data_IF_032332177523
#
_entry.id   IF_032332177523
#
_cell.length_a   1.000
_cell.length_b   1.000
_cell.length_c   1.000
_cell.angle_alpha   90.00
_cell.angle_beta   90.00
_cell.angle_gamma   90.00
#
_symmetry.space_group_name_H-M   'P 1'
#
loop_
_entity.id
_entity.type
_entity.pdbx_description
1 polymer ?
#
# COMPACT_ATOMS: atom_id res chain seq x y z
N UNK A 1 45.76 13.66 44.57
CA UNK A 1 44.73 13.37 44.99
C UNK A 1 43.38 13.78 44.46
N UNK A 2 42.75 12.82 43.90
CA UNK A 2 42.53 11.29 43.28
C UNK A 2 42.32 10.87 41.85
N UNK A 3 43.31 9.80 41.61
CA UNK A 3 42.89 9.25 40.09
C UNK A 3 42.49 8.18 40.81
N UNK A 4 40.83 7.36 40.32
CA UNK A 4 40.81 5.77 40.39
C UNK A 4 39.07 5.93 39.53
N UNK A 5 38.99 4.87 38.51
CA UNK A 5 39.78 4.05 37.67
C UNK A 5 38.54 3.68 36.83
N UNK A 6 38.82 3.57 35.84
CA UNK A 6 37.87 2.42 34.51
C UNK A 6 38.66 2.17 33.46
N UNK A 7 39.29 0.96 33.84
CA UNK A 7 39.67 0.40 32.84
C UNK A 7 39.27 -1.49 32.66
N UNK A 8 39.13 -1.41 31.50
CA UNK A 8 38.78 -2.84 31.56
C UNK A 8 37.54 -3.56 31.34
N UNK A 9 37.01 -4.35 30.12
CA UNK A 9 37.63 -5.09 29.68
C UNK A 9 36.86 -5.14 27.87
N UNK A 10 37.82 -5.02 27.06
CA UNK A 10 37.23 -5.77 25.48
C UNK A 10 38.10 -6.79 25.77
N UNK A 11 37.26 -8.28 25.67
CA UNK A 11 37.12 -9.39 25.12
C UNK A 11 36.69 -9.92 24.45
N UNK A 12 37.47 -10.15 23.35
CA UNK A 12 36.91 -10.39 21.81
C UNK A 12 36.60 -11.74 21.93
N UNK A 13 35.35 -12.60 21.65
CA UNK A 13 35.43 -13.58 20.83
C UNK A 13 34.09 -14.15 20.01
N UNK A 14 35.23 -14.21 19.02
CA UNK A 14 34.86 -14.99 17.78
C UNK A 14 33.58 -16.23 18.08
N UNK A 15 32.47 -16.23 17.19
CA UNK A 15 31.78 -17.53 16.69
C UNK A 15 30.74 -17.14 16.41
N UNK A 16 30.16 -17.68 15.16
CA UNK A 16 29.60 -18.39 14.52
C UNK A 16 28.57 -18.26 13.89
N UNK A 17 28.10 -18.28 12.65
CA UNK A 17 27.26 -18.91 11.43
C UNK A 17 25.85 -18.91 12.22
N UNK A 18 24.98 -17.80 11.63
CA UNK A 18 23.71 -19.11 11.15
C UNK A 18 23.61 -18.33 9.53
N UNK A 19 23.41 -19.64 8.99
CA UNK A 19 23.07 -19.35 7.33
C UNK A 19 21.26 -19.35 7.11
N UNK A 20 20.93 -18.24 6.24
CA UNK A 20 19.61 -18.22 6.15
C UNK A 20 19.98 -18.05 4.25
N UNK A 21 20.08 -19.32 3.77
CA UNK A 21 20.09 -19.67 2.30
C UNK A 21 18.84 -19.72 1.94
N UNK A 22 17.92 -18.56 1.21
CA UNK A 22 16.83 -18.85 0.01
C UNK A 22 17.36 -17.75 -1.31
N UNK A 23 17.53 -18.87 -2.08
CA UNK A 23 17.25 -18.78 -3.49
C UNK A 23 16.58 -17.85 -4.29
N UNK A 24 17.45 -16.97 -4.43
CA UNK A 24 16.82 -16.01 -5.74
C UNK A 24 15.93 -16.62 -7.16
N UNK A 25 14.82 -17.03 -7.20
CA UNK A 25 14.43 -17.14 -8.52
C UNK A 25 14.48 -15.70 -9.29
N UNK A 26 15.20 -15.96 -9.80
CA UNK A 26 15.42 -14.82 -11.30
C UNK A 26 14.09 -15.14 -11.70
N UNK A 27 13.48 -14.42 -12.23
CA UNK A 27 12.54 -14.35 -14.04
C UNK A 27 12.85 -12.97 -14.45
N UNK A 28 12.92 -13.07 -15.81
CA UNK A 28 13.37 -12.24 -17.30
C UNK A 28 12.75 -11.39 -17.78
N UNK A 29 13.03 -10.21 -18.02
CA UNK A 29 12.91 -9.29 -18.58
C UNK A 29 12.37 -8.87 -20.11
N UNK A 30 10.88 -9.42 -20.58
CA UNK A 30 10.90 -9.57 -21.94
C UNK A 30 10.36 -8.28 -22.36
N UNK A 31 11.32 -7.17 -22.60
CA UNK A 31 11.43 -6.48 -23.90
C UNK A 31 10.31 -6.67 -25.18
N UNK A 32 8.92 -6.42 -25.29
CA UNK A 32 8.48 -6.09 -27.01
C UNK A 32 7.91 -4.47 -27.26
N UNK A 33 8.74 -3.96 -27.91
CA UNK A 33 8.53 -2.94 -28.98
C UNK A 33 7.33 -3.06 -29.61
N UNK A 34 6.21 -2.67 -29.77
CA UNK A 34 6.07 -2.29 -31.30
C UNK A 34 4.76 -0.72 -30.99
N UNK A 35 5.81 0.20 -31.77
CA UNK A 35 5.00 1.47 -32.12
C UNK A 35 3.80 1.22 -33.43
N UNK A 36 2.91 1.37 -33.74
CA UNK A 36 2.30 2.34 -35.06
C UNK A 36 0.85 2.63 -34.85
N UNK A 37 0.83 3.98 -34.21
CA UNK A 37 -0.11 4.86 -35.18
C UNK A 37 -0.92 4.71 -36.05
N UNK A 38 -2.22 5.13 -35.60
CA UNK A 38 -3.68 6.24 -36.37
C UNK A 38 -4.61 5.28 -37.11
N UNK A 39 -5.45 5.15 -36.73
CA UNK A 39 -7.12 5.71 -37.35
C UNK A 39 -8.13 6.63 -36.24
N UNK A 40 -7.81 7.25 -37.04
CA UNK A 40 -8.89 8.76 -36.90
C UNK A 40 -10.77 8.16 -37.01
N UNK A 41 -11.45 8.43 -35.90
CA UNK A 41 -12.77 8.20 -36.45
C UNK A 41 -13.58 8.72 -35.53
N UNK A 42 -13.71 9.51 -35.82
CA UNK A 42 -14.76 10.98 -34.95
C UNK A 42 -16.49 10.63 -35.32
N UNK A 43 -17.13 9.94 -34.05
CA UNK A 43 -18.54 9.79 -34.34
C UNK A 43 -19.13 10.43 -33.01
N UNK A 44 -19.37 11.84 -33.35
CA UNK A 44 -20.47 12.22 -32.92
C UNK A 44 -22.15 11.46 -33.13
N UNK A 45 -22.73 11.48 -32.09
CA UNK A 45 -24.25 11.61 -32.34
C UNK A 45 -24.66 10.97 -30.88
N UNK A 46 -25.66 12.16 -30.35
CA UNK A 46 -27.24 11.60 -29.76
C UNK A 46 -26.96 11.21 -28.27
N UNK A 47 -27.17 12.04 -27.42
CA UNK A 47 -28.48 12.16 -26.22
C UNK A 47 -29.65 11.33 -26.82
N UNK A 48 -29.60 10.27 -26.57
CA UNK A 48 -31.32 10.06 -26.68
C UNK A 48 -31.81 9.69 -25.05
N UNK A 49 -32.48 10.58 -25.25
CA UNK A 49 -33.63 11.25 -23.50
C UNK A 49 -34.36 9.77 -23.77
N UNK A 50 -34.43 8.85 -22.45
CA UNK A 50 -35.03 7.61 -22.41
C UNK A 50 -36.54 8.15 -22.13
N UNK A 51 -37.32 8.18 -22.87
CA UNK A 51 -38.81 9.11 -22.37
C UNK A 51 -39.52 7.74 -21.56
N UNK A 52 -40.28 8.12 -20.71
CA UNK A 52 -40.90 7.34 -20.14
C UNK A 52 -42.32 6.69 -20.80
N UNK A 53 -42.71 6.12 -21.37
CA UNK A 53 -43.27 5.78 -21.82
C UNK A 53 -44.64 4.62 -21.57
N UNK A 54 -45.69 5.03 -20.86
CA UNK A 54 -46.76 3.97 -19.96
C UNK A 54 -47.41 3.24 -21.44
N UNK A 55 -47.44 1.91 -21.00
CA UNK A 55 -48.24 0.84 -21.32
C UNK A 55 -49.12 0.62 -20.87
N UNK A 56 -50.71 1.37 -21.23
CA UNK A 56 -51.48 1.11 -20.87
C UNK A 56 -52.52 -0.15 -21.99
N UNK A 57 -52.83 -1.44 -21.12
CA UNK A 57 -53.24 -2.16 -22.01
C UNK A 57 -54.54 -1.86 -23.15
N UNK A 58 -54.71 -2.59 -23.88
CA UNK A 58 -55.79 -2.46 -24.92
C UNK A 58 -55.74 -4.13 -25.39
N UNK A 59 -56.59 -4.99 -25.12
CA UNK A 59 -57.16 -6.02 -25.97
C UNK A 59 -57.52 -5.88 -27.37
N UNK A 60 -56.76 -5.92 -28.58
CA UNK A 60 -57.68 -6.97 -29.25
C UNK A 60 -56.93 -8.18 -30.03
N UNK A 61 -57.73 -9.12 -30.44
CA UNK A 61 -57.40 -10.62 -30.89
C UNK A 61 -57.17 -10.19 -32.51
N UNK A 62 -55.73 -11.10 -32.54
CA UNK A 62 -55.48 -11.12 -33.94
C UNK A 62 -54.47 -12.31 -34.03
N UNK A 63 -54.67 -13.73 -34.21
CA UNK A 63 -53.67 -15.12 -34.35
C UNK A 63 -52.75 -14.83 -35.36
N UNK A 64 -51.91 -16.12 -35.26
CA UNK A 64 -49.89 -16.06 -36.13
C UNK A 64 -48.56 -15.20 -35.83
N UNK A 65 -48.00 -15.91 -34.93
CA UNK A 65 -46.80 -16.06 -35.32
C UNK A 65 -46.04 -16.15 -33.69
N UNK A 66 -45.89 -17.46 -32.65
CA UNK A 66 -45.31 -17.19 -31.67
C UNK A 66 -43.64 -17.35 -32.26
N UNK A 67 -43.09 -16.01 -31.78
CA UNK A 67 -41.59 -15.56 -31.42
C UNK A 67 -41.85 -14.93 -30.37
N UNK A 68 -41.81 -15.85 -29.69
CA UNK A 68 -42.01 -16.29 -27.86
C UNK A 68 -40.54 -14.85 -27.38
N UNK A 69 -40.57 -13.67 -28.11
CA UNK A 69 -39.63 -12.65 -27.39
C UNK A 69 -39.81 -13.03 -25.41
N UNK A 70 -39.16 -14.08 -25.24
CA UNK A 70 -38.84 -14.40 -23.83
C UNK A 70 -38.90 -13.19 -22.60
N UNK A 71 -39.91 -12.56 -22.52
CA UNK A 71 -39.66 -11.38 -21.69
C UNK A 71 -39.09 -11.73 -19.75
N UNK A 72 -37.93 -10.97 -20.16
CA UNK A 72 -36.99 -11.10 -19.12
C UNK A 72 -37.18 -10.64 -17.85
N UNK A 73 -38.62 -10.88 -17.52
CA UNK A 73 -39.38 -10.15 -16.08
C UNK A 73 -40.58 -11.11 -15.80
N UNK A 74 -40.36 -11.63 -14.38
CA UNK A 74 -41.22 -12.25 -14.08
C UNK A 74 -42.21 -11.45 -12.55
N UNK A 75 -43.02 -12.38 -12.16
CA UNK A 75 -43.94 -11.95 -11.10
C UNK A 75 -43.88 -12.80 -9.88
N UNK A 76 -43.08 -12.14 -8.81
CA UNK A 76 -42.92 -12.55 -7.75
C UNK A 76 -43.62 -12.23 -6.91
N UNK A 77 -44.36 -13.03 -5.78
CA UNK A 77 -45.57 -12.61 -5.32
C UNK A 77 -46.45 -11.30 -5.18
N UNK A 78 -46.75 -10.89 -6.51
CA UNK A 78 -47.23 -9.60 -7.37
C UNK A 78 -46.58 -8.33 -7.57
N UNK A 79 -45.21 -8.50 -7.49
CA UNK A 79 -44.01 -7.51 -8.02
C UNK A 79 -43.31 -8.21 -9.37
N UNK A 80 -43.29 -6.96 -10.47
CA UNK A 80 -42.75 -8.26 -11.91
C UNK A 80 -41.36 -7.63 -11.53
N UNK A 81 -40.31 -8.53 -11.59
CA UNK A 81 -38.93 -8.23 -11.85
C UNK A 81 -37.98 -8.78 -12.88
N UNK A 82 -37.15 -8.44 -12.86
CA UNK A 82 -35.84 -9.35 -13.81
C UNK A 82 -35.90 -11.12 -13.43
N UNK A 83 -35.80 -11.95 -14.03
CA UNK A 83 -35.80 -13.33 -14.09
C UNK A 83 -34.79 -13.44 -13.55
N UNK A 84 -33.42 -12.74 -13.41
CA UNK A 84 -32.03 -12.96 -12.83
C UNK A 84 -32.06 -12.33 -11.62
N UNK A 85 -33.26 -11.73 -10.59
CA UNK A 85 -32.78 -11.17 -8.82
C UNK A 85 -34.50 -11.96 -8.29
N UNK A 86 -34.95 -12.50 -8.92
CA UNK A 86 -36.30 -13.33 -8.83
C UNK A 86 -35.97 -14.44 -7.64
N UNK A 87 -34.97 -15.31 -7.54
CA UNK A 87 -34.59 -15.54 -6.89
C UNK A 87 -34.48 -15.54 -5.72
N UNK A 88 -33.70 -14.19 -5.57
CA UNK A 88 -32.79 -13.28 -4.47
C UNK A 88 -34.42 -12.99 -3.59
N UNK A 89 -35.16 -12.77 -4.68
CA UNK A 89 -36.28 -11.67 -3.70
C UNK A 89 -37.26 -12.84 -3.86
N UNK A 90 -37.95 -13.75 -3.83
CA UNK A 90 -37.97 -15.07 -3.30
C UNK A 90 -38.01 -15.51 -1.88
N UNK A 91 -36.08 -15.39 -1.48
CA UNK A 91 -35.87 -15.81 -0.49
C UNK A 91 -35.98 -14.82 0.40
N UNK A 92 -35.59 -13.37 -0.10
CA UNK A 92 -35.80 -12.19 0.98
C UNK A 92 -37.43 -12.28 1.07
N UNK A 93 -38.67 -12.44 0.80
CA UNK A 93 -39.92 -12.58 1.24
C UNK A 93 -39.94 -13.79 2.27
N UNK A 94 -39.46 -15.09 1.71
CA UNK A 94 -39.22 -15.84 3.31
C UNK A 94 -39.01 -15.86 4.18
N UNK A 95 -37.58 -14.48 4.41
CA UNK A 95 -37.47 -15.09 5.62
C UNK A 95 -37.70 -13.29 6.23
N UNK A 96 -38.47 -12.38 5.11
CA UNK A 96 -38.49 -10.78 5.89
C UNK A 96 -39.93 -10.51 5.87
N UNK A 97 -40.76 -11.72 4.91
CA UNK A 97 -42.19 -11.15 4.39
C UNK A 97 -42.05 -10.14 3.25
N UNK A 98 -43.20 -9.33 3.03
CA UNK A 98 -43.15 -8.76 2.11
C UNK A 98 -42.87 -7.19 2.70
N UNK A 99 -41.61 -7.12 2.42
CA UNK A 99 -40.72 -5.90 2.62
C UNK A 99 -41.08 -4.17 2.13
N UNK A 100 -42.03 -4.74 1.03
CA UNK A 100 -42.12 -3.53 0.40
C UNK A 100 -43.59 -3.12 1.29
N UNK A 101 -44.52 -3.99 1.80
CA UNK A 101 -46.07 -3.76 2.26
C UNK A 101 -46.06 -2.27 2.60
N UNK A 102 -45.55 -1.71 3.35
CA UNK A 102 -45.37 -0.11 4.02
C UNK A 102 -44.76 0.87 2.97
N UNK A 103 -44.44 0.80 1.91
CA UNK A 103 -43.46 1.76 1.14
C UNK A 103 -44.67 2.89 0.33
N UNK A 104 -43.47 4.01 0.69
CA UNK A 104 -44.67 5.20 0.32
C UNK A 104 -45.31 5.31 -1.53
N UNK A 105 -44.67 4.57 -2.19
CA UNK A 105 -45.16 4.41 -3.44
C UNK A 105 -46.15 3.33 -3.43
N UNK A 106 -47.63 4.00 -4.09
CA UNK A 106 -48.68 3.00 -4.03
C UNK A 106 -48.77 1.99 -5.65
N UNK A 107 -48.24 2.84 -6.76
CA UNK A 107 -47.74 2.05 -7.88
C UNK A 107 -46.99 0.61 -7.41
N UNK A 108 -47.31 -0.26 -7.86
CA UNK A 108 -46.77 -2.01 -8.10
C UNK A 108 -45.49 -1.76 -8.80
N UNK A 109 -45.24 -1.14 -10.10
CA UNK A 109 -44.24 -0.91 -10.72
C UNK A 109 -43.08 0.11 -10.04
N UNK A 110 -43.54 0.86 -9.69
CA UNK A 110 -42.47 1.60 -8.27
C UNK A 110 -41.58 0.73 -7.18
N UNK A 111 -42.33 -0.15 -6.50
CA UNK A 111 -42.17 -0.77 -5.79
C UNK A 111 -41.12 -1.88 -5.79
N UNK A 112 -41.79 -2.24 -7.20
CA UNK A 112 -40.81 -3.37 -8.15
C UNK A 112 -39.54 -2.78 -8.29
N UNK A 113 -39.41 -1.64 -8.48
CA UNK A 113 -37.76 -1.07 -8.89
C UNK A 113 -36.96 -0.76 -7.69
N UNK A 114 -37.33 -0.25 -6.46
CA UNK A 114 -37.27 -0.81 -5.17
C UNK A 114 -36.57 -2.06 -4.96
N UNK A 115 -37.44 -2.84 -5.06
CA UNK A 115 -36.99 -4.29 -4.72
C UNK A 115 -35.89 -5.10 -5.54
N UNK A 116 -35.87 -4.40 -7.10
CA UNK A 116 -34.76 -5.27 -7.92
C UNK A 116 -33.21 -4.58 -6.83
N UNK A 117 -33.76 -3.06 -6.26
CA UNK A 117 -32.32 -2.64 -6.18
C UNK A 117 -31.56 -2.94 -5.16
N UNK A 118 -32.88 -3.94 -3.90
CA UNK A 118 -32.26 -4.64 -2.88
C UNK A 118 -31.94 -5.80 -2.99
N UNK A 119 -32.64 -6.54 -4.29
CA UNK A 119 -31.88 -7.59 -5.02
C UNK A 119 -30.44 -7.97 -5.19
N UNK A 120 -30.35 -6.46 -6.29
CA UNK A 120 -28.81 -6.29 -6.75
C UNK A 120 -27.91 -5.77 -5.30
N UNK A 121 -28.65 -5.33 -4.69
CA UNK A 121 -27.52 -5.53 -3.31
C UNK A 121 -27.23 -6.62 -2.30
N UNK A 122 -28.16 -7.54 -2.36
CA UNK A 122 -28.15 -8.74 -1.82
C UNK A 122 -27.22 -9.27 -2.18
N UNK A 123 -27.14 -9.75 -3.74
CA UNK A 123 -26.57 -10.31 -4.78
C UNK A 123 -25.01 -9.88 -5.01
N UNK A 124 -24.43 -8.34 -4.47
CA UNK A 124 -23.03 -8.01 -4.51
C UNK A 124 -23.19 -8.31 -2.98
N UNK A 125 -23.45 -8.30 -1.83
CA UNK A 125 -23.00 -8.46 -0.03
C UNK A 125 -22.78 -10.45 -0.08
N UNK A 126 -23.93 -10.78 -1.27
CA UNK A 126 -23.21 -12.45 -1.01
C UNK A 126 -22.13 -13.19 -1.62
N UNK A 127 -21.70 -13.05 -2.65
CA UNK A 127 -20.57 -12.44 -3.56
C UNK A 127 -19.72 -12.29 -2.54
N UNK A 128 -19.97 -11.26 -1.59
CA UNK A 128 -18.72 -11.05 -0.97
C UNK A 128 -17.52 -10.35 -1.65
N UNK A 129 -17.53 -9.70 -2.70
CA UNK A 129 -16.47 -9.36 -3.77
C UNK A 129 -16.56 -7.86 -3.71
N UNK A 130 -17.74 -7.22 -3.62
CA UNK A 130 -17.81 -5.50 -3.70
C UNK A 130 -17.61 -5.17 -2.60
N UNK A 131 -16.25 -5.37 -1.86
CA UNK A 131 -15.23 -4.35 -0.46
C UNK A 131 -15.44 -2.96 -0.74
N UNK A 132 -15.06 -2.67 -2.23
CA UNK A 132 -14.34 -1.29 -2.82
C UNK A 132 -15.51 -0.34 -3.16
N UNK A 133 -16.72 -1.01 -3.12
CA UNK A 133 -18.23 -0.45 -3.71
C UNK A 133 -18.98 -0.16 -2.53
N UNK A 134 -18.47 -0.69 -1.22
CA UNK A 134 -19.42 -0.36 0.35
C UNK A 134 -20.03 1.01 -0.18
N UNK A 135 -19.46 2.11 -0.79
CA UNK A 135 -20.14 3.48 -0.44
C UNK A 135 -21.38 3.41 -0.96
N UNK A 136 -21.47 3.25 -2.32
CA UNK A 136 -22.58 3.07 -3.45
C UNK A 136 -23.43 1.92 -2.98
N UNK A 137 -23.18 1.16 -2.47
CA UNK A 137 -23.96 -0.29 -1.77
C UNK A 137 -25.15 0.27 -0.39
N UNK A 138 -24.44 1.42 0.33
CA UNK A 138 -25.05 2.05 1.17
C UNK A 138 -25.87 3.30 0.80
N UNK A 139 -25.21 4.43 -0.60
CA UNK A 139 -26.32 4.81 -0.91
C UNK A 139 -27.37 4.27 -1.35
N UNK A 140 -27.67 2.77 -1.75
CA UNK A 140 -28.34 2.14 -2.16
C UNK A 140 -29.49 1.72 -1.18
N UNK A 141 -28.82 1.64 -0.37
CA UNK A 141 -29.50 1.20 1.40
C UNK A 141 -30.65 2.13 1.63
N UNK A 142 -30.01 3.29 1.84
CA UNK A 142 -30.53 4.68 2.27
C UNK A 142 -31.72 5.30 1.35
N UNK A 143 -31.22 4.98 -0.03
CA UNK A 143 -32.42 5.50 -0.64
C UNK A 143 -33.62 4.60 -0.90
N UNK A 144 -33.11 3.12 -0.55
CA UNK A 144 -34.54 2.01 -0.20
C UNK A 144 -35.08 2.65 0.71
N UNK A 145 -34.64 3.02 1.74
CA UNK A 145 -35.25 3.11 3.74
C UNK A 145 -35.99 4.16 3.22
N UNK A 146 -35.37 5.38 2.50
CA UNK A 146 -36.48 6.24 2.04
C UNK A 146 -37.80 6.49 1.40
N UNK A 147 -37.64 5.16 0.72
CA UNK A 147 -38.65 4.57 -0.18
C UNK A 147 -39.76 3.91 0.92
N UNK A 148 -39.32 4.15 2.08
CA UNK A 148 -39.81 2.86 3.30
C UNK A 148 -40.31 1.42 2.84
N UNK A 149 -38.90 1.09 1.85
CA UNK A 149 -38.62 -0.46 2.06
C UNK A 149 -38.04 -1.06 3.19
N UNK A 150 -38.51 -2.24 4.11
CA UNK A 150 -37.78 -2.68 5.16
C UNK A 150 -36.33 -3.47 4.96
N UNK A 151 -35.33 -2.79 5.31
CA UNK A 151 -33.91 -3.18 4.70
C UNK A 151 -33.10 -2.69 6.22
N UNK A 152 -34.16 -2.77 7.30
CA UNK A 152 -33.26 -2.69 8.62
C UNK A 152 -32.20 -3.89 8.78
N UNK A 153 -32.54 -4.69 8.46
CA UNK A 153 -31.68 -6.43 8.07
C UNK A 153 -30.44 -6.41 7.50
N UNK A 154 -30.06 -5.84 6.50
CA UNK A 154 -29.14 -5.11 5.51
C UNK A 154 -27.79 -4.55 6.25
N UNK A 155 -28.03 -3.67 7.31
CA UNK A 155 -27.63 -2.60 7.87
C UNK A 155 -26.27 -3.69 8.71
N UNK A 156 -26.85 -4.69 9.28
CA UNK A 156 -25.71 -5.67 10.17
C UNK A 156 -24.60 -6.50 9.13
N UNK A 157 -24.93 -6.58 7.98
CA UNK A 157 -24.00 -7.49 6.79
C UNK A 157 -23.13 -6.29 6.40
N UNK A 158 -23.66 -4.88 6.10
CA UNK A 158 -22.92 -3.74 5.94
C UNK A 158 -21.91 -3.48 7.20
N UNK A 159 -22.11 -3.69 7.94
CA UNK A 159 -21.11 -3.21 9.03
C UNK A 159 -20.08 -4.24 8.97
N UNK A 160 -20.42 -5.21 8.64
CA UNK A 160 -19.46 -6.21 8.80
C UNK A 160 -18.12 -6.11 7.42
N UNK A 161 -18.74 -5.84 6.35
CA UNK A 161 -18.40 -5.63 5.17
C UNK A 161 -17.51 -4.10 5.44
N UNK A 162 -17.64 -3.15 6.06
CA UNK A 162 -17.28 -1.92 6.18
C UNK A 162 -16.21 -2.51 7.34
N UNK A 163 -16.74 -2.92 8.37
CA UNK A 163 -15.19 -3.28 8.98
C UNK A 163 -14.32 -4.19 8.38
N UNK A 164 -14.27 -4.82 7.57
CA UNK A 164 -13.46 -6.15 6.31
C UNK A 164 -12.67 -4.96 5.97
N UNK A 165 -13.60 -3.85 4.94
CA UNK A 165 -12.71 -2.51 4.29
C UNK A 165 -11.84 -2.20 5.00
N UNK A 166 -12.23 -1.78 6.39
CA UNK A 166 -11.15 -1.15 7.17
C UNK A 166 -9.66 -1.77 7.56
N UNK A 167 -10.07 -3.19 7.94
CA UNK A 167 -9.15 -4.34 8.20
C UNK A 167 -8.08 -4.38 7.12
N UNK A 168 -8.59 -4.24 6.06
CA UNK A 168 -7.93 -4.49 4.93
C UNK A 168 -7.18 -3.11 4.09
N UNK A 169 -7.94 -2.33 4.31
CA UNK A 169 -6.91 -0.95 4.16
C UNK A 169 -5.72 -0.77 5.35
N UNK A 170 -6.03 -1.03 6.41
CA UNK A 170 -4.90 -1.23 7.78
C UNK A 170 -3.88 -2.17 7.39
N UNK A 171 -3.81 -3.07 6.87
CA UNK A 171 -3.21 -4.21 6.81
C UNK A 171 -2.39 -3.62 5.70
N UNK A 172 -2.98 -3.13 4.78
CA UNK A 172 -2.41 -3.02 3.20
C UNK A 172 -0.91 -1.71 3.63
N UNK A 173 -1.90 -0.64 4.28
CA UNK A 173 -0.57 0.19 5.41
C UNK A 173 0.82 -0.29 6.03
N UNK A 174 0.45 -1.53 6.94
CA UNK A 174 1.28 -1.95 7.41
C UNK A 174 2.12 -2.56 6.59
N UNK A 175 1.82 -3.15 5.83
CA UNK A 175 2.57 -4.40 5.08
C UNK A 175 3.61 -3.10 4.05
N UNK A 176 3.31 -1.68 3.24
CA UNK A 176 3.57 -0.99 2.64
C UNK A 176 5.08 -0.37 3.71
N UNK A 177 4.67 -0.32 5.41
CA UNK A 177 5.15 0.79 6.31
C UNK A 177 6.07 -0.49 6.42
N UNK A 178 5.98 -1.86 6.56
CA UNK A 178 6.58 -2.97 7.18
C UNK A 178 8.23 -2.65 6.03
N UNK A 179 7.23 -2.75 4.72
CA UNK A 179 8.38 -2.80 3.50
C UNK A 179 9.47 -1.51 3.49
N UNK A 180 9.02 -0.59 3.48
CA UNK A 180 9.72 0.56 3.61
C UNK A 180 10.90 0.86 4.92
N UNK A 181 10.30 -0.04 6.13
CA UNK A 181 11.03 -0.25 7.28
C UNK A 181 12.71 -0.96 6.58
N UNK A 182 12.17 -2.05 6.45
CA UNK A 182 13.31 -2.89 6.09
C UNK A 182 14.35 -2.21 4.80
N UNK A 183 13.37 -1.49 4.37
CA UNK A 183 14.76 -0.51 2.78
C UNK A 183 15.72 0.14 3.81
N UNK A 184 14.62 0.79 4.91
CA UNK A 184 15.71 2.17 5.41
C UNK A 184 16.87 1.34 6.77
N UNK A 185 16.09 0.60 6.84
CA UNK A 185 17.05 -0.18 7.61
C UNK A 185 18.44 -0.60 6.84
N UNK A 186 18.50 -1.42 5.83
CA UNK A 186 19.56 -1.81 4.88
C UNK A 186 20.38 -0.92 4.62
N UNK A 187 19.42 0.36 4.10
CA UNK A 187 20.40 1.34 3.96
C UNK A 187 20.98 2.20 4.71
N UNK A 188 20.34 1.90 6.16
CA UNK A 188 21.61 2.87 6.93
C UNK A 188 22.94 1.67 7.42
N UNK A 189 22.25 0.03 8.01
CA UNK A 189 23.59 -0.63 7.78
C UNK A 189 24.64 -0.45 6.35
N UNK A 190 24.05 0.10 5.48
CA UNK A 190 25.07 0.18 4.59
C UNK A 190 25.77 1.21 4.29
N UNK A 191 25.37 2.35 5.25
CA UNK A 191 26.00 3.24 5.16
C UNK A 191 27.07 3.32 6.54
N UNK A 192 26.52 2.42 7.65
CA UNK A 192 27.30 2.29 8.51
C UNK A 192 28.69 1.81 8.06
N UNK A 193 28.29 0.64 7.36
CA UNK A 193 29.62 -0.29 7.24
C UNK A 193 30.56 0.66 6.36
N UNK A 194 30.27 1.89 5.17
CA UNK A 194 30.67 2.75 4.54
C UNK A 194 31.93 3.98 5.40
N UNK A 195 30.93 4.01 6.69
CA UNK A 195 31.88 5.35 7.75
C UNK A 195 32.75 4.21 8.54
N UNK A 196 32.36 2.98 8.64
CA UNK A 196 33.32 2.18 9.35
C UNK A 196 34.70 1.92 8.76
N UNK A 197 34.35 1.65 7.42
CA UNK A 197 35.70 1.80 6.27
C UNK A 197 36.65 3.32 6.46
N UNK A 198 35.91 4.04 6.11
CA UNK A 198 36.30 5.62 5.96
C UNK A 198 37.42 5.81 7.77
N UNK A 199 36.37 5.53 8.84
CA UNK A 199 36.87 5.70 9.90
C UNK A 199 38.13 4.46 10.10
N UNK A 200 38.55 4.05 9.49
CA UNK A 200 39.73 2.49 10.00
C UNK A 200 41.09 3.28 8.85
N UNK A 201 40.22 3.91 7.22
CA UNK A 201 41.45 4.66 6.93
C UNK A 201 41.93 6.41 7.46
N UNK A 202 41.08 6.76 7.78
CA UNK A 202 41.29 7.88 9.00
C UNK A 202 42.22 7.78 10.45
N UNK A 203 42.32 6.61 10.48
CA UNK A 203 42.82 6.57 12.11
C UNK A 203 44.43 5.77 11.65
N UNK A 204 44.67 4.49 10.35
CA UNK A 204 45.61 4.65 10.08
C UNK A 204 46.53 5.76 9.45
N UNK A 205 46.23 6.90 9.20
CA UNK A 205 46.67 8.21 8.52
C UNK A 205 47.17 8.70 9.76
N UNK A 206 46.04 8.84 10.95
CA UNK A 206 46.33 9.71 12.18
C UNK A 206 47.74 8.82 12.89
N UNK A 207 47.74 7.80 12.92
CA UNK A 207 48.56 7.01 13.07
C UNK A 207 50.11 7.20 12.92
N UNK A 208 50.42 7.22 11.61
CA UNK A 208 51.20 7.45 10.22
C UNK A 208 51.62 8.78 10.75
N UNK A 209 51.11 9.64 10.97
CA UNK A 209 51.39 11.31 10.95
C UNK A 209 51.77 11.87 12.12
N UNK A 210 50.92 10.71 13.42
CA UNK A 210 51.68 10.52 14.65
C UNK A 210 53.34 10.38 15.00
N UNK A 211 53.67 8.92 14.13
CA UNK A 211 54.93 8.58 13.99
C UNK A 211 55.96 9.39 13.28
N UNK A 212 55.32 10.64 12.68
CA UNK A 212 56.51 11.31 11.66
C UNK A 212 56.55 12.31 12.51
N UNK A 213 55.63 13.11 13.47
CA UNK A 213 55.69 14.26 14.47
C UNK A 213 56.53 13.33 15.48
N UNK A 214 56.93 12.15 15.98
CA UNK A 214 57.31 11.69 17.15
C UNK A 214 59.06 11.65 16.33
N UNK A 215 59.01 11.28 15.05
CA UNK A 215 60.62 11.47 14.28
C UNK A 215 60.94 12.99 14.02
N UNK A 216 60.46 14.03 13.84
CA UNK A 216 60.32 15.46 13.76
C UNK A 216 60.96 15.90 14.78
N UNK A 217 60.29 15.24 15.76
CA UNK A 217 61.16 16.10 17.57
C UNK A 217 62.42 15.60 17.46
N UNK A 218 62.85 14.05 17.35
CA UNK A 218 63.81 13.02 18.31
C UNK A 218 64.93 14.32 17.08
N UNK A 219 64.81 14.56 15.58
CA UNK A 219 65.62 15.52 14.41
C UNK A 219 66.11 16.92 15.16
N UNK A 220 64.87 17.14 15.48
CA UNK A 220 64.79 18.56 16.20
C UNK A 220 65.65 18.70 17.64
N UNK A 221 65.45 17.95 18.37
CA UNK A 221 66.85 17.59 19.56
C UNK A 221 68.45 17.43 19.02
N UNK A 222 68.23 16.30 18.00
CA UNK A 222 69.60 15.57 17.90
C UNK A 222 70.19 16.92 16.75
N UNK A 223 69.94 18.09 16.44
CA UNK A 223 69.90 19.58 15.26
C UNK A 223 70.65 20.26 16.60
N UNK A 224 69.34 20.22 17.66
CA UNK A 224 70.18 21.32 19.13
C UNK A 224 71.25 20.65 19.71
N UNK A 225 71.42 19.59 20.17
CA UNK A 225 72.72 19.14 21.00
C UNK A 225 73.60 19.27 19.63
N UNK A 226 73.62 19.28 18.11
CA UNK A 226 74.61 18.92 17.39
C UNK A 226 75.19 20.61 17.34
N UNK A 227 74.11 21.81 17.48
CA UNK A 227 74.52 23.00 17.62
C UNK A 227 75.23 23.24 18.86
N UNK A 228 74.63 22.96 20.33
CA UNK A 228 74.91 22.94 21.14
C UNK A 228 76.87 22.85 21.03
N UNK A 229 77.40 21.26 20.77
CA UNK A 229 78.12 21.12 20.86
C UNK A 229 79.09 22.16 20.02
N UNK A 230 78.61 22.00 18.66
CA UNK A 230 79.37 23.15 17.68
C UNK A 230 80.18 24.07 18.42
N UNK A 231 79.25 24.73 19.21
CA UNK A 231 79.04 26.17 19.27
C UNK A 231 79.67 25.83 20.96
N UNK A 232 79.81 25.16 21.78
CA UNK A 232 81.28 24.73 23.05
C UNK A 232 82.52 24.51 21.96
N UNK A 233 82.88 23.94 21.53
CA UNK A 233 83.92 23.73 20.73
C UNK A 233 84.77 25.44 20.25
N UNK A 234 83.61 25.79 19.33
CA UNK A 234 84.43 27.39 19.25
C UNK A 234 84.64 28.37 19.89
N UNK A 235 83.81 28.11 21.45
CA UNK A 235 84.37 29.32 22.27
C UNK A 235 85.45 28.72 23.19
N UNK A 236 85.67 27.13 22.78
CA UNK A 236 86.94 26.62 23.73
C UNK A 236 88.07 27.11 22.82
N UNK A 237 87.95 26.40 21.52
CA UNK A 237 89.04 27.06 20.74
C UNK A 237 89.61 28.90 20.64
N UNK A 238 88.66 29.64 20.98
CA UNK A 238 89.06 31.28 20.95
C UNK A 238 89.89 31.17 22.31
N UNK A 239 89.82 30.28 23.24
CA UNK A 239 90.33 30.09 24.81
C UNK A 239 92.02 29.36 24.73
N UNK A 240 92.43 29.28 23.48
CA UNK A 240 93.84 28.69 23.52
C UNK A 240 94.87 29.69 23.28
N UNK A 241 95.74 30.05 24.20
CA UNK A 241 96.64 30.76 23.99
C UNK A 241 97.72 30.58 22.82
N UNK A 242 97.83 32.03 22.23
CA UNK A 242 98.49 32.08 20.94
C UNK A 242 99.94 32.03 21.36
N UNK A 243 100.77 30.96 21.03
CA UNK A 243 101.95 31.21 21.10
C UNK A 243 102.85 32.02 19.62
#
# INVERSE_FOLDING_TARGET
MVRDQLVGDISNTTTMLVEDNIDSTTMPVDDIARTHTMASSNNTTSHQSTEWTCLTSLDTHVDTGKVSSQTDIICVQGYNVKKSVAPILESIFNKHGDIAAECVFKPVSMRSSFLEIVCEVVGRIQTNNDIDNIEEIEQQVLATEAANINVSWLRAHLDVIRKRKEASTKCSLLMETKVNTVLVKKAAQMDLRERCVELMSAQERFEEAERCVRVLHLVENNLKDRILESKGNIDSLARQPVL
#
